data_IF_788865918804
#
_entry.id   IF_788865918804
#
_cell.length_a   1.000
_cell.length_b   1.000
_cell.length_c   1.000
_cell.angle_alpha   90.00
_cell.angle_beta   90.00
_cell.angle_gamma   90.00
#
_symmetry.space_group_name_H-M   'P 1'
#
loop_
_entity.id
_entity.type
_entity.pdbx_description
1 polymer ?
#
# COMPACT_ATOMS: atom_id res chain seq x y z
N UNK A 1 -22.87 -19.56 -61.18
CA UNK A 1 -22.56 -20.18 -59.47
C UNK A 1 -21.92 -19.11 -58.66
N UNK A 2 -22.70 -18.89 -57.52
CA UNK A 2 -22.24 -17.44 -56.78
C UNK A 2 -20.46 -17.44 -56.19
N UNK A 3 -20.04 -16.26 -56.06
CA UNK A 3 -18.85 -16.22 -55.08
C UNK A 3 -19.31 -16.43 -53.80
N UNK A 4 -18.32 -16.85 -52.90
CA UNK A 4 -18.48 -16.84 -51.32
C UNK A 4 -17.43 -16.30 -50.78
N UNK A 5 -17.89 -14.79 -50.50
CA UNK A 5 -17.22 -14.09 -49.91
C UNK A 5 -16.68 -14.81 -48.61
N UNK A 6 -14.82 -14.90 -48.13
CA UNK A 6 -14.82 -15.17 -46.80
C UNK A 6 -13.89 -14.46 -45.95
N UNK A 7 -15.34 -13.79 -44.87
CA UNK A 7 -14.79 -13.01 -43.89
C UNK A 7 -13.95 -13.09 -43.35
N UNK A 8 -13.29 -12.22 -42.71
CA UNK A 8 -11.80 -12.85 -42.02
C UNK A 8 -12.49 -12.91 -40.44
N UNK A 9 -12.32 -14.04 -39.47
CA UNK A 9 -12.92 -14.07 -38.41
C UNK A 9 -12.08 -13.12 -37.55
N UNK A 10 -12.52 -11.75 -36.90
CA UNK A 10 -12.03 -10.74 -36.27
C UNK A 10 -11.88 -11.74 -34.64
N UNK A 11 -10.85 -11.63 -34.37
CA UNK A 11 -10.55 -12.42 -33.12
C UNK A 11 -10.58 -11.48 -32.06
N UNK A 12 -11.95 -11.76 -31.63
CA UNK A 12 -12.45 -11.09 -30.27
C UNK A 12 -11.31 -11.04 -29.01
N UNK A 13 -10.49 -9.77 -29.14
CA UNK A 13 -9.84 -9.35 -28.33
C UNK A 13 -10.21 -8.68 -27.12
N UNK A 14 -10.20 -10.03 -26.16
CA UNK A 14 -11.22 -10.35 -25.22
C UNK A 14 -10.77 -8.50 -24.20
N UNK A 15 -11.51 -8.23 -24.12
CA UNK A 15 -11.32 -6.50 -22.55
C UNK A 15 -11.15 -7.14 -21.69
N UNK A 16 -10.03 -7.33 -20.75
CA UNK A 16 -9.37 -7.50 -19.65
C UNK A 16 -9.64 -5.80 -18.85
N UNK A 17 -10.83 -5.69 -18.46
CA UNK A 17 -10.71 -4.59 -17.89
C UNK A 17 -10.34 -4.40 -16.69
N UNK A 18 -8.67 -4.08 -16.37
CA UNK A 18 -8.26 -4.00 -15.56
C UNK A 18 -8.73 -2.66 -14.21
N UNK A 19 -9.58 -3.16 -13.85
CA UNK A 19 -10.35 -1.75 -12.38
C UNK A 19 -9.19 -2.23 -11.08
N UNK A 20 -8.35 -2.12 -10.68
CA UNK A 20 -8.02 -2.04 -9.64
C UNK A 20 -7.28 -0.25 -8.97
N UNK A 21 -8.02 0.47 -9.10
CA UNK A 21 -7.53 1.34 -8.90
C UNK A 21 -8.40 2.40 -7.50
N UNK A 22 -8.58 1.50 -6.39
CA UNK A 22 -9.26 1.96 -4.95
C UNK A 22 -7.83 2.70 -4.38
N UNK A 23 -8.31 3.49 -3.55
CA UNK A 23 -8.86 4.19 -3.79
C UNK A 23 -8.30 5.73 -3.19
N UNK A 24 -8.23 6.95 -3.69
CA UNK A 24 -8.18 8.24 -3.28
C UNK A 24 -9.68 8.98 -3.19
N UNK A 25 -10.36 8.74 -2.22
CA UNK A 25 -11.72 9.07 -1.94
C UNK A 25 -11.90 9.26 -0.20
N UNK A 26 -11.56 10.44 0.09
CA UNK A 26 -11.52 10.75 1.12
C UNK A 26 -11.71 12.34 1.29
N UNK A 27 -12.69 12.95 1.59
CA UNK A 27 -12.55 14.43 2.16
C UNK A 27 -12.21 15.90 1.49
N UNK A 28 -13.36 16.19 0.28
CA UNK A 28 -13.98 17.94 0.61
C UNK A 28 -15.14 17.53 -0.21
N UNK A 29 -15.60 17.70 1.02
CA UNK A 29 -17.30 17.89 0.93
C UNK A 29 -18.06 18.22 1.78
N UNK A 30 -17.85 19.69 2.68
CA UNK A 30 -18.50 20.62 3.70
C UNK A 30 -17.84 21.48 3.14
N UNK A 31 -18.72 22.53 2.62
CA UNK A 31 -18.46 23.90 2.69
C UNK A 31 -19.42 24.55 1.59
N UNK A 32 -20.47 25.55 1.79
CA UNK A 32 -21.60 26.52 1.22
C UNK A 32 -22.33 25.49 -0.16
N UNK A 33 -23.48 25.66 -0.14
CA UNK A 33 -23.96 26.99 -0.11
C UNK A 33 -25.79 27.01 0.52
N UNK A 34 -25.66 28.19 0.90
CA UNK A 34 -27.47 28.18 1.40
C UNK A 34 -28.52 27.69 2.17
N UNK A 35 -29.12 28.44 2.90
CA UNK A 35 -29.24 29.51 3.67
C UNK A 35 -30.84 29.94 3.48
N UNK A 36 -31.97 29.50 3.82
CA UNK A 36 -33.30 29.98 4.24
C UNK A 36 -33.94 30.12 5.01
N UNK A 37 -34.72 30.61 5.75
CA UNK A 37 -36.28 30.46 6.83
C UNK A 37 -36.53 29.11 7.57
N UNK A 38 -36.83 29.48 8.48
CA UNK A 38 -37.76 28.87 9.46
C UNK A 38 -37.99 28.81 11.14
N UNK A 39 -38.54 28.97 12.12
CA UNK A 39 -38.52 28.61 13.32
C UNK A 39 -38.97 26.49 13.31
N UNK A 40 -39.49 25.90 15.04
CA UNK A 40 -39.78 26.72 15.99
C UNK A 40 -38.70 25.98 17.25
N UNK A 41 -38.92 26.82 18.57
CA UNK A 41 -38.85 25.90 20.00
C UNK A 41 -39.78 25.61 20.35
N UNK A 42 -39.85 23.83 20.68
CA UNK A 42 -39.91 23.68 22.32
C UNK A 42 -38.77 22.62 22.13
N UNK A 43 -38.29 22.26 23.23
CA UNK A 43 -38.52 22.53 24.82
C UNK A 43 -38.79 20.99 25.42
N UNK A 44 -37.90 20.58 26.75
CA UNK A 44 -37.95 19.28 27.10
C UNK A 44 -36.76 18.70 27.33
N UNK A 45 -36.02 19.21 28.83
CA UNK A 45 -36.13 18.33 30.00
C UNK A 45 -35.73 16.62 29.76
N UNK A 46 -34.94 16.03 30.58
CA UNK A 46 -34.26 16.89 31.75
C UNK A 46 -33.24 15.86 32.33
N UNK A 47 -32.48 16.11 33.07
CA UNK A 47 -31.92 15.12 34.46
C UNK A 47 -30.95 14.18 34.12
N UNK A 48 -29.68 15.28 35.22
CA UNK A 48 -28.44 13.76 35.58
C UNK A 48 -28.82 14.03 37.26
N UNK A 49 -27.86 13.58 38.09
CA UNK A 49 -26.97 12.52 37.88
C UNK A 49 -26.69 11.47 39.12
N UNK A 50 -26.69 10.70 39.25
CA UNK A 50 -25.64 9.88 40.42
C UNK A 50 -24.47 9.25 40.29
N UNK A 51 -23.22 9.28 40.73
CA UNK A 51 -22.24 9.58 41.84
C UNK A 51 -22.60 8.46 42.43
N UNK A 52 -21.27 7.24 42.62
CA UNK A 52 -20.63 6.99 43.60
C UNK A 52 -19.20 6.44 43.52
N UNK A 53 -17.66 6.98 44.01
CA UNK A 53 -16.74 6.51 44.60
C UNK A 53 -17.13 5.63 45.70
N UNK A 54 -16.02 5.08 46.19
CA UNK A 54 -14.71 5.95 47.24
C UNK A 54 -13.76 4.96 46.85
N UNK A 55 -12.10 5.38 47.24
CA UNK A 55 -11.33 4.95 47.40
C UNK A 55 -10.75 4.26 48.60
N UNK A 56 -9.82 3.68 48.70
CA UNK A 56 -8.99 3.20 49.87
C UNK A 56 -7.61 2.09 49.40
N UNK A 57 -6.81 2.20 50.14
CA UNK A 57 -5.05 1.98 49.95
C UNK A 57 -4.68 1.71 51.18
N UNK A 58 -3.73 0.75 50.83
CA UNK A 58 -2.19 -0.04 51.87
C UNK A 58 -1.47 -0.72 50.99
N UNK A 59 -0.66 -0.85 51.20
CA UNK A 59 1.04 -0.29 51.69
C UNK A 59 1.09 -1.41 52.30
N UNK A 60 2.72 -1.89 52.53
CA UNK A 60 3.02 -3.53 53.18
C UNK A 60 4.60 -3.70 53.18
N UNK A 61 5.52 -3.81 53.58
CA UNK A 61 7.11 -4.29 53.59
C UNK A 61 7.32 -5.92 53.88
N UNK A 62 8.35 -6.12 53.62
CA UNK A 62 8.97 -6.94 54.30
C UNK A 62 10.03 -7.76 53.40
N UNK A 63 10.85 -8.28 54.16
CA UNK A 63 11.89 -9.05 53.75
C UNK A 63 12.19 -10.17 54.60
N UNK A 64 13.03 -11.21 54.17
CA UNK A 64 14.56 -12.09 54.71
C UNK A 64 14.64 -13.67 53.71
N UNK A 65 15.62 -13.86 52.61
CA UNK A 65 16.98 -14.51 53.55
C UNK A 65 16.55 -15.99 54.05
N UNK A 66 17.49 -17.35 53.57
CA UNK A 66 19.04 -16.76 52.96
C UNK A 66 19.15 -18.40 51.99
N UNK A 67 20.20 -18.54 51.48
CA UNK A 67 20.51 -20.10 50.53
C UNK A 67 21.07 -21.31 51.39
N UNK A 68 21.73 -22.05 50.73
CA UNK A 68 22.57 -22.78 50.68
C UNK A 68 23.00 -23.20 48.96
N UNK A 69 24.19 -23.23 48.66
CA UNK A 69 24.89 -23.32 47.10
C UNK A 69 25.49 -25.41 47.29
N UNK A 70 25.27 -25.35 45.81
CA UNK A 70 26.57 -26.55 45.58
C UNK A 70 26.77 -25.81 44.21
N UNK A 71 27.94 -26.70 43.82
CA UNK A 71 28.54 -26.37 42.32
C UNK A 71 29.18 -27.44 41.65
N UNK A 72 28.90 -27.49 40.28
CA UNK A 72 30.41 -27.77 39.43
C UNK A 72 30.53 -27.25 37.61
N UNK A 73 31.35 -26.65 37.41
CA UNK A 73 31.09 -26.23 36.03
C UNK A 73 31.55 -27.15 35.01
N UNK A 74 30.52 -27.41 33.59
CA UNK A 74 31.51 -27.53 32.30
C UNK A 74 30.72 -26.68 31.47
N UNK A 75 31.15 -25.27 30.92
CA UNK A 75 30.47 -24.09 29.90
C UNK A 75 31.37 -24.42 28.37
N UNK A 76 31.19 -25.50 28.02
CA UNK A 76 32.30 -25.70 27.10
C UNK A 76 30.69 -24.91 26.12
N UNK A 77 31.27 -23.51 25.11
CA UNK A 77 30.50 -22.55 24.08
C UNK A 77 30.80 -23.64 22.85
N UNK A 78 29.93 -24.93 22.44
CA UNK A 78 29.75 -25.19 21.19
C UNK A 78 29.22 -24.48 20.80
N UNK A 79 30.26 -23.14 19.71
CA UNK A 79 29.46 -23.03 18.55
C UNK A 79 29.20 -23.30 17.19
N UNK A 80 27.80 -23.67 17.80
CA UNK A 80 26.84 -24.17 16.40
C UNK A 80 26.59 -22.69 15.93
N UNK A 81 27.34 -22.33 14.89
CA UNK A 81 27.42 -21.07 14.28
C UNK A 81 26.40 -21.55 12.99
N UNK A 82 24.71 -21.91 13.40
CA UNK A 82 23.42 -21.21 13.00
C UNK A 82 23.77 -19.95 12.48
N UNK A 83 24.01 -19.63 11.23
CA UNK A 83 23.59 -18.75 10.25
C UNK A 83 22.19 -19.05 9.82
N UNK A 84 21.62 -18.11 9.88
CA UNK A 84 20.34 -18.36 10.08
C UNK A 84 19.63 -18.52 8.49
N UNK A 85 19.39 -19.22 8.05
CA UNK A 85 18.79 -19.73 6.77
C UNK A 85 17.46 -18.84 7.15
N UNK A 86 17.43 -18.27 5.48
CA UNK A 86 16.24 -17.16 5.24
C UNK A 86 14.96 -17.73 5.69
N UNK A 87 14.24 -17.00 6.65
CA UNK A 87 13.34 -17.79 7.20
C UNK A 87 12.25 -18.50 5.92
N UNK A 88 11.70 -19.57 5.87
CA UNK A 88 10.88 -19.65 4.55
C UNK A 88 9.55 -18.68 4.25
N UNK A 89 8.74 -18.06 5.14
CA UNK A 89 7.87 -17.17 5.42
C UNK A 89 8.34 -15.63 5.02
N UNK A 90 9.53 -15.02 4.71
CA UNK A 90 9.97 -13.86 4.80
C UNK A 90 9.97 -13.96 2.99
N UNK A 91 9.82 -12.39 2.61
CA UNK A 91 10.05 -12.02 1.27
C UNK A 91 11.87 -12.31 0.76
N UNK A 92 12.15 -12.65 -0.18
CA UNK A 92 13.44 -12.91 -0.45
C UNK A 92 14.20 -11.26 -0.91
N UNK A 93 14.86 -10.89 -0.55
CA UNK A 93 15.53 -9.81 -0.54
C UNK A 93 15.32 -8.80 -1.73
N UNK A 94 15.67 -9.54 -2.68
CA UNK A 94 15.34 -9.29 -4.04
C UNK A 94 13.97 -8.48 -4.50
N UNK A 95 13.17 -9.72 -3.61
CA UNK A 95 12.04 -9.50 -4.45
C UNK A 95 11.11 -8.24 -3.63
N UNK A 96 11.61 -8.33 -2.18
CA UNK A 96 11.49 -6.44 -1.07
C UNK A 96 11.67 -5.47 -2.05
N UNK A 97 13.13 -5.53 -2.25
CA UNK A 97 13.45 -4.38 -3.25
C UNK A 97 13.20 -4.03 -4.29
N UNK A 98 12.80 -4.92 -5.49
CA UNK A 98 11.51 -4.72 -6.60
C UNK A 98 10.36 -4.16 -6.35
N UNK A 99 9.30 -4.84 -4.96
CA UNK A 99 8.49 -4.55 -5.09
C UNK A 99 8.47 -3.11 -4.26
N UNK A 100 9.34 -2.98 -3.43
CA UNK A 100 9.65 -1.23 -2.50
C UNK A 100 9.58 -0.36 -3.67
N UNK A 101 10.76 -0.61 -4.93
CA UNK A 101 11.48 0.16 -6.26
C UNK A 101 9.66 0.59 -6.85
N UNK A 102 8.94 -0.65 -7.34
CA UNK A 102 8.18 -0.88 -8.13
C UNK A 102 6.87 0.28 -7.34
N UNK A 103 6.05 0.08 -6.12
CA UNK A 103 5.23 0.76 -5.21
C UNK A 103 5.78 2.21 -5.38
N UNK A 104 7.13 2.56 -5.16
CA UNK A 104 7.60 4.14 -4.49
C UNK A 104 7.14 4.61 -6.05
N UNK A 105 7.46 3.80 -7.47
CA UNK A 105 7.60 4.44 -8.72
C UNK A 105 6.09 4.95 -9.30
N UNK A 106 4.97 3.38 -9.13
CA UNK A 106 3.99 3.55 -9.63
C UNK A 106 3.30 5.06 -8.35
N UNK A 107 2.89 5.25 -7.13
CA UNK A 107 2.25 5.47 -5.99
C UNK A 107 2.48 7.00 -5.75
N UNK A 108 4.24 7.65 -6.50
CA UNK A 108 4.67 8.96 -6.25
C UNK A 108 4.46 9.69 -7.34
N UNK A 109 3.47 10.89 -7.28
CA UNK A 109 3.00 11.72 -8.09
C UNK A 109 4.19 13.03 -8.12
N UNK A 110 4.76 14.13 -8.72
CA UNK A 110 4.73 15.56 -8.76
C UNK A 110 4.12 16.42 -9.37
N UNK A 111 2.97 16.74 -9.07
CA UNK A 111 2.11 18.10 -9.92
C UNK A 111 2.62 19.66 -9.37
N UNK A 112 4.00 19.44 -9.26
CA UNK A 112 4.89 20.84 -9.52
C UNK A 112 5.17 20.88 -10.99
N UNK A 113 4.95 22.65 -11.05
CA UNK A 113 5.91 22.85 -12.03
C UNK A 113 7.25 22.44 -12.83
N UNK A 114 7.73 21.62 -13.88
CA UNK A 114 8.45 21.06 -14.32
C UNK A 114 8.61 19.89 -13.80
N UNK A 115 7.85 19.09 -13.05
CA UNK A 115 7.81 17.65 -13.09
C UNK A 115 7.08 16.85 -13.75
N UNK A 116 5.90 16.24 -13.04
CA UNK A 116 5.24 15.03 -13.94
C UNK A 116 4.58 15.92 -14.83
N UNK A 117 3.86 15.69 -15.83
CA UNK A 117 3.22 15.94 -17.26
C UNK A 117 2.00 15.49 -16.82
N UNK A 118 1.85 14.24 -16.55
CA UNK A 118 0.34 13.60 -16.47
C UNK A 118 0.43 12.83 -15.21
N UNK A 119 -0.65 12.21 -14.52
CA UNK A 119 -0.93 11.30 -14.06
C UNK A 119 -0.21 9.77 -14.11
N UNK A 120 -0.09 9.71 -15.36
CA UNK A 120 0.88 8.27 -15.81
C UNK A 120 2.04 8.23 -15.86
N UNK A 121 2.61 9.66 -15.61
CA UNK A 121 4.25 9.48 -15.55
C UNK A 121 5.19 8.32 -14.60
N UNK A 122 3.68 8.10 -13.44
CA UNK A 122 4.23 7.39 -12.24
C UNK A 122 4.03 5.95 -13.09
N UNK A 123 2.73 5.44 -13.82
CA UNK A 123 3.07 4.15 -14.53
C UNK A 123 3.87 3.90 -14.84
N UNK A 124 4.35 5.19 -16.36
CA UNK A 124 5.61 5.22 -17.04
C UNK A 124 6.78 5.00 -16.03
N UNK A 125 7.33 5.28 -15.17
CA UNK A 125 8.19 4.94 -13.94
C UNK A 125 7.65 3.73 -13.70
N UNK A 126 6.91 3.11 -13.27
CA UNK A 126 7.03 1.96 -12.70
C UNK A 126 7.34 0.66 -13.69
N UNK A 127 6.81 1.10 -15.16
CA UNK A 127 7.27 -0.18 -15.91
C UNK A 127 8.69 -0.57 -16.33
N UNK A 128 9.63 0.22 -15.33
CA UNK A 128 11.15 0.12 -15.01
C UNK A 128 11.36 -0.88 -14.39
N UNK A 129 10.22 -1.23 -13.28
CA UNK A 129 10.84 -2.62 -12.97
C UNK A 129 9.38 -3.75 -12.64
N UNK A 130 8.53 -3.63 -14.07
CA UNK A 130 7.73 -4.39 -14.56
C UNK A 130 8.32 -5.09 -15.68
N UNK A 131 7.79 -6.55 -15.84
CA UNK A 131 7.96 -7.39 -17.45
C UNK A 131 6.86 -8.05 -17.70
N UNK A 132 6.64 -8.38 -18.99
CA UNK A 132 5.41 -9.00 -19.86
C UNK A 132 4.28 -8.12 -19.91
N UNK A 133 3.38 -8.51 -20.52
CA UNK A 133 2.34 -7.33 -20.78
C UNK A 133 1.84 -6.23 -19.64
N UNK A 134 2.47 -6.06 -18.28
CA UNK A 134 1.73 -5.30 -17.25
C UNK A 134 2.77 -4.07 -17.74
N UNK A 135 4.50 -4.28 -17.94
CA UNK A 135 5.48 -3.28 -18.41
C UNK A 135 4.75 -2.53 -19.91
N UNK A 136 3.78 -3.35 -20.62
CA UNK A 136 2.98 -2.32 -21.58
C UNK A 136 2.17 -1.91 -21.44
N UNK A 137 1.23 -2.49 -20.61
CA UNK A 137 0.12 -2.03 -20.16
C UNK A 137 0.60 -0.51 -19.48
N UNK A 138 1.11 -0.64 -18.48
CA UNK A 138 1.65 0.35 -17.51
C UNK A 138 2.57 1.72 -18.32
N UNK A 139 3.34 1.26 -19.47
CA UNK A 139 3.42 2.32 -20.44
C UNK A 139 2.22 2.92 -21.26
N UNK A 140 2.03 1.90 -22.05
CA UNK A 140 0.59 2.70 -22.61
C UNK A 140 -0.63 2.85 -22.04
N UNK A 141 -0.69 2.95 -20.52
CA UNK A 141 -1.65 3.51 -19.77
C UNK A 141 -2.13 5.06 -19.55
N UNK A 142 -3.64 4.52 -19.60
CA UNK A 142 -4.62 6.10 -19.78
C UNK A 142 -5.13 6.11 -18.90
N UNK A 143 -5.00 6.96 -17.76
CA UNK A 143 -5.69 7.30 -16.76
C UNK A 143 -6.83 7.87 -17.00
N UNK A 144 -8.23 7.24 -16.61
CA UNK A 144 -9.56 7.40 -17.81
C UNK A 144 -9.81 8.81 -17.11
N UNK A 145 -11.14 9.13 -16.84
CA UNK A 145 -11.53 10.64 -16.53
C UNK A 145 -11.43 10.91 -14.90
N UNK A 146 -11.35 9.58 -14.31
CA UNK A 146 -10.97 9.99 -12.91
C UNK A 146 -9.74 10.59 -12.41
N UNK A 147 -8.60 10.06 -13.00
CA UNK A 147 -7.24 9.98 -12.81
C UNK A 147 -6.58 11.76 -13.56
N UNK A 148 -7.64 11.88 -14.56
CA UNK A 148 -7.43 13.07 -14.94
C UNK A 148 -7.62 14.35 -14.12
N UNK A 149 -8.92 14.11 -13.67
CA UNK A 149 -9.39 14.53 -12.66
C UNK A 149 -8.62 15.23 -11.76
N UNK A 150 -8.39 13.97 -10.94
CA UNK A 150 -7.86 14.27 -9.50
C UNK A 150 -6.17 15.05 -10.23
N UNK A 151 -5.95 14.69 -11.23
CA UNK A 151 -4.19 15.21 -11.91
C UNK A 151 -4.35 16.78 -12.03
N UNK A 152 -5.48 17.14 -12.79
CA UNK A 152 -6.06 18.89 -12.87
C UNK A 152 -6.46 19.31 -11.30
N UNK A 153 -7.23 18.79 -10.60
CA UNK A 153 -6.82 19.33 -9.18
C UNK A 153 -5.43 19.60 -8.31
N UNK A 154 -4.67 18.04 -8.74
CA UNK A 154 -3.21 18.16 -8.05
C UNK A 154 -2.04 19.09 -8.61
N UNK A 155 -1.96 19.38 -10.11
CA UNK A 155 -1.85 20.56 -10.68
C UNK A 155 -2.38 22.14 -10.03
N UNK A 156 -3.32 22.25 -9.65
CA UNK A 156 -3.89 23.66 -9.53
C UNK A 156 -3.14 24.08 -8.04
N UNK A 157 -2.96 23.15 -6.94
CA UNK A 157 -2.70 22.85 -5.77
C UNK A 157 -1.15 23.00 -5.65
N UNK A 158 -0.67 22.33 -7.06
CA UNK A 158 0.87 21.75 -7.17
C UNK A 158 1.54 20.98 -6.41
N UNK A 159 0.64 19.78 -6.24
CA UNK A 159 0.45 18.56 -5.00
C UNK A 159 2.06 18.03 -5.39
N UNK A 160 2.65 17.68 -4.43
CA UNK A 160 3.53 16.29 -4.01
C UNK A 160 3.28 15.08 -3.34
N UNK A 161 3.04 13.92 -4.08
CA UNK A 161 2.83 13.18 -3.53
C UNK A 161 3.68 12.12 -3.06
N UNK A 162 4.25 11.32 -2.34
CA UNK A 162 5.46 10.59 -1.32
C UNK A 162 5.07 9.75 -1.05
N UNK A 163 6.07 8.57 -1.27
CA UNK A 163 5.44 7.33 -0.85
C UNK A 163 6.75 6.56 0.19
N UNK A 164 6.36 6.29 1.44
CA UNK A 164 7.08 5.59 2.38
C UNK A 164 6.14 4.18 2.29
N UNK A 165 7.39 2.92 1.70
CA UNK A 165 6.89 1.83 1.87
C UNK A 165 7.14 1.44 3.80
N UNK A 166 5.98 1.25 4.44
CA UNK A 166 6.32 0.87 5.50
C UNK A 166 6.53 -0.84 5.89
N UNK A 167 5.95 -1.50 5.37
CA UNK A 167 6.47 -3.37 5.68
C UNK A 167 6.19 -4.07 3.75
N UNK A 168 7.58 -5.15 3.55
CA UNK A 168 6.92 -6.27 2.61
C UNK A 168 6.47 -7.23 2.91
N UNK A 169 6.12 -8.05 2.62
CA UNK A 169 5.51 -9.18 2.91
C UNK A 169 5.19 -10.47 2.56
N UNK A 170 4.96 -11.70 2.67
CA UNK A 170 4.09 -12.61 1.58
C UNK A 170 2.53 -12.13 1.76
N UNK A 171 1.69 -11.86 0.77
CA UNK A 171 0.35 -11.96 1.20
C UNK A 171 -0.51 -13.38 1.80
N UNK A 172 -1.53 -13.45 2.63
CA UNK A 172 -1.75 -14.41 3.47
C UNK A 172 -2.78 -15.56 2.40
N UNK A 173 -2.31 -16.52 2.46
CA UNK A 173 -2.20 -17.61 1.16
C UNK A 173 -1.73 -17.86 -0.26
N UNK A 174 -1.14 -17.12 -0.09
CA UNK A 174 0.07 -17.09 -1.37
C UNK A 174 0.44 -18.14 -1.30
N UNK A 175 1.54 -18.42 -2.15
CA UNK A 175 2.23 -19.68 -1.98
C UNK A 175 4.02 -19.03 -1.58
N UNK A 176 4.60 -20.01 -0.91
CA UNK A 176 6.10 -19.86 -0.55
C UNK A 176 6.48 -19.63 -1.18
N UNK A 177 7.55 -18.34 -1.55
CA UNK A 177 8.65 -18.41 -2.35
C UNK A 177 9.55 -18.99 -3.49
N UNK A 178 9.70 -19.26 -4.35
CA UNK A 178 10.25 -19.81 -5.15
C UNK A 178 11.43 -19.56 -5.80
N UNK A 179 12.53 -20.37 -6.42
CA UNK A 179 13.55 -19.46 -7.19
C UNK A 179 13.55 -18.56 -8.29
N UNK A 180 12.26 -18.68 -8.91
CA UNK A 180 11.86 -17.97 -9.83
C UNK A 180 10.36 -17.35 -9.78
N UNK A 181 9.70 -17.16 -9.08
CA UNK A 181 8.24 -16.72 -8.61
C UNK A 181 8.23 -16.58 -7.01
N UNK A 182 7.76 -15.35 -6.98
CA UNK A 182 7.25 -14.97 -5.32
C UNK A 182 6.01 -14.14 -5.66
N UNK A 183 5.70 -13.49 -4.12
CA UNK A 183 3.93 -12.55 -4.43
C UNK A 183 4.93 -11.48 -3.00
N UNK A 184 4.24 -10.49 -2.98
CA UNK A 184 4.56 -9.95 -2.16
C UNK A 184 3.66 -8.12 -1.96
N UNK A 185 3.12 -8.46 -0.52
CA UNK A 185 1.98 -7.38 -0.25
C UNK A 185 3.27 -6.19 0.12
N UNK A 186 2.86 -5.52 0.00
CA UNK A 186 3.49 -4.05 -0.06
C UNK A 186 2.57 -3.04 0.53
N UNK A 187 2.71 -2.57 1.83
CA UNK A 187 1.85 -1.83 2.72
C UNK A 187 3.03 -0.36 2.88
N UNK A 188 2.24 0.79 2.78
CA UNK A 188 2.87 2.38 2.20
C UNK A 188 1.96 3.15 2.84
N UNK A 189 2.75 4.24 3.09
CA UNK A 189 1.95 5.24 3.60
C UNK A 189 2.29 6.39 2.24
N UNK A 190 0.95 7.01 1.57
CA UNK A 190 0.85 8.16 0.99
C UNK A 190 0.94 9.57 1.82
N UNK A 191 1.90 10.31 1.47
CA UNK A 191 1.43 11.60 2.10
C UNK A 191 1.59 13.08 0.82
N UNK A 192 0.42 13.31 1.13
CA UNK A 192 0.10 14.46 -0.19
C UNK A 192 0.70 15.85 0.12
N UNK A 193 1.36 16.49 -0.06
CA UNK A 193 1.67 18.06 0.35
C UNK A 193 1.27 18.44 -1.38
N UNK A 194 0.23 19.43 -0.59
CA UNK A 194 -0.03 20.84 -1.47
C UNK A 194 0.82 22.07 -1.28
N UNK A 195 1.65 23.00 -2.28
CA UNK A 195 2.01 23.67 -2.35
C UNK A 195 1.68 25.30 -1.04
N UNK A 196 0.27 24.93 -1.05
CA UNK A 196 -0.91 25.44 0.49
C UNK A 196 -1.94 24.68 0.75
N UNK A 197 -1.71 25.07 2.32
CA UNK A 197 -2.84 24.36 3.04
C UNK A 197 -2.13 23.09 3.56
N UNK A 198 -3.18 22.19 4.28
CA UNK A 198 -2.62 21.23 4.87
C UNK A 198 -2.18 19.95 4.20
N UNK A 199 -0.92 19.28 4.94
CA UNK A 199 -0.70 17.47 4.40
C UNK A 199 -1.85 16.51 4.66
N UNK A 200 -2.09 16.01 3.69
CA UNK A 200 -2.81 14.51 4.48
C UNK A 200 -2.03 13.24 3.96
N UNK A 201 -2.46 12.55 4.99
CA UNK A 201 -1.81 11.14 5.17
C UNK A 201 -2.74 9.95 4.76
N UNK A 202 -2.33 8.85 4.25
CA UNK A 202 -2.85 7.52 4.08
C UNK A 202 -2.09 6.33 4.11
N UNK A 203 -2.38 5.51 4.41
CA UNK A 203 -1.92 3.83 4.45
C UNK A 203 -2.89 3.44 3.42
N UNK A 204 -2.41 2.58 2.82
CA UNK A 204 -2.73 1.61 1.39
C UNK A 204 -1.84 0.87 0.97
N UNK A 205 -2.30 -0.45 0.48
CA UNK A 205 -1.42 -1.54 0.06
C UNK A 205 -1.59 -2.21 -1.17
N UNK A 206 -0.80 -3.01 -1.91
CA UNK A 206 -0.56 -3.65 -2.94
C UNK A 206 -0.58 -4.94 -3.11
N UNK A 207 -0.95 -5.63 -3.68
CA UNK A 207 -0.28 -7.17 -4.42
C UNK A 207 0.56 -6.95 -5.43
N UNK A 208 1.41 -7.87 -5.57
CA UNK A 208 2.48 -7.99 -6.37
C UNK A 208 2.57 -9.51 -6.75
N UNK A 209 2.65 -9.55 -7.77
CA UNK A 209 3.20 -10.73 -8.77
C UNK A 209 4.85 -10.69 -8.91
N UNK A 210 5.64 -11.81 -8.83
CA UNK A 210 6.79 -11.40 -9.26
C UNK A 210 7.74 -12.38 -9.61
N UNK A 211 8.28 -12.09 -10.74
CA UNK A 211 9.08 -13.55 -11.17
C UNK A 211 10.76 -13.21 -12.05
N UNK A 212 11.46 -14.05 -11.73
CA UNK A 212 12.77 -13.94 -12.49
C UNK A 212 12.93 -13.85 -13.37
N UNK A 213 13.84 -13.29 -14.25
CA UNK A 213 13.85 -13.03 -15.77
C UNK A 213 14.93 -14.17 -15.83
N UNK A 214 15.33 -14.08 -17.11
CA UNK A 214 16.50 -15.78 -17.53
C UNK A 214 17.74 -14.65 -17.32
N UNK A 215 17.91 -13.16 -17.18
CA UNK A 215 19.04 -12.73 -16.49
C UNK A 215 19.55 -12.39 -15.10
N UNK A 216 18.78 -13.03 -14.48
CA UNK A 216 18.97 -13.12 -13.06
C UNK A 216 17.63 -12.01 -12.24
N UNK A 217 17.26 -11.68 -13.09
CA UNK A 217 16.33 -9.76 -12.69
C UNK A 217 15.36 -10.05 -11.99
N UNK A 218 14.65 -9.93 -11.09
CA UNK A 218 13.18 -10.26 -10.72
C UNK A 218 12.83 -8.61 -11.20
N UNK A 219 11.17 -8.98 -11.59
CA UNK A 219 10.54 -8.01 -12.16
C UNK A 219 9.36 -8.37 -11.63
N UNK A 220 8.42 -7.25 -11.35
CA UNK A 220 6.48 -7.22 -11.71
C UNK A 220 6.02 -7.69 -12.83
N UNK A 221 4.96 -9.36 -12.49
CA UNK A 221 4.40 -9.57 -13.67
C UNK A 221 2.82 -9.56 -13.88
N UNK A 222 2.48 -8.69 -12.72
CA UNK A 222 0.71 -8.59 -12.18
C UNK A 222 1.09 -7.76 -11.24
N UNK A 223 -0.40 -7.44 -10.76
CA UNK A 223 -1.14 -6.93 -9.69
C UNK A 223 -2.17 -8.24 -9.53
N UNK A 224 -1.81 -8.94 -8.46
CA UNK A 224 -3.15 -9.99 -8.01
C UNK A 224 -4.46 -9.52 -7.67
N UNK A 225 -6.01 -9.28 -8.34
CA UNK A 225 -6.83 -9.32 -8.06
C UNK A 225 -7.16 -9.74 -6.55
N UNK A 226 -7.16 -9.09 -5.08
CA UNK A 226 -7.91 -8.88 -3.87
C UNK A 226 -9.03 -9.11 -3.98
#
# INVERSE_FOLDING_TARGET
MPKTDAAPVRAQRGTIALFVAAAVLAVVGVALLLGLGGGERPAGSGSAPRTTAPSSAAVGNGNDDTPPAEASPNAEPSGSHDVPGPDPASVPAPVDEVARAFTTAWASHDARPGRDSSFDDASRRAAAYAAGDLAEDLRTHTSGSAGTQQWLSWKDRQVQVTVTVLRVSLPDGAPAPSEDSSFARVIYKLKESPAKGPVTESEEQVALKLRRGADGSWRVMGLPNV
#
